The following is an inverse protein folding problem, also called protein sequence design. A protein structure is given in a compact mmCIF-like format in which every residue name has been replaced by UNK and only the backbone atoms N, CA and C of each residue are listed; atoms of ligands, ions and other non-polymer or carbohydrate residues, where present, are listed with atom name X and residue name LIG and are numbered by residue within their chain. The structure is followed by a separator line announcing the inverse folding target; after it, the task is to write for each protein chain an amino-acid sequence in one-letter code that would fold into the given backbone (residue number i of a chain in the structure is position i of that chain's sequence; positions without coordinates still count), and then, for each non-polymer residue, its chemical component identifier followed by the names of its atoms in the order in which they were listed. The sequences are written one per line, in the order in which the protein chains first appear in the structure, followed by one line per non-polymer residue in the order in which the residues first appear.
data_IF_353710883967
#
_entry.id   IF_353710883967
#
_cell.length_a   1.000
_cell.length_b   1.000
_cell.length_c   1.000
_cell.angle_alpha   90.00
_cell.angle_beta   90.00
_cell.angle_gamma   90.00
#
_symmetry.space_group_name_H-M   'P 1'
#
loop_
_entity.id
_entity.type
_entity.pdbx_description
1 polymer ?
#
# COMPACT_ATOMS: atom_id res chain seq x y z
N UNK A 1 21.56 6.82 -25.32
CA UNK A 1 20.72 4.82 -24.65
C UNK A 1 19.27 5.34 -24.81
N UNK A 2 18.40 4.98 -25.68
CA UNK A 2 16.92 5.09 -25.51
C UNK A 2 16.70 4.63 -24.42
N UNK A 3 16.41 5.86 -23.25
CA UNK A 3 15.84 4.62 -22.06
C UNK A 3 14.21 4.04 -22.27
N UNK A 4 14.00 2.86 -21.62
CA UNK A 4 12.61 2.19 -21.64
C UNK A 4 12.17 2.89 -20.84
N UNK A 5 10.86 3.64 -21.03
CA UNK A 5 9.71 4.07 -20.40
C UNK A 5 9.61 3.30 -19.31
N UNK A 6 9.61 3.49 -17.76
CA UNK A 6 9.00 2.83 -16.77
C UNK A 6 7.90 1.93 -16.84
N UNK A 7 7.81 1.03 -16.93
CA UNK A 7 6.43 -0.04 -16.73
C UNK A 7 5.62 0.94 -15.56
N UNK A 8 4.36 1.15 -15.77
CA UNK A 8 3.40 1.72 -14.29
C UNK A 8 2.25 1.34 -14.38
N UNK A 9 1.95 0.77 -13.33
CA UNK A 9 0.12 0.92 -12.91
C UNK A 9 0.12 1.62 -11.84
N UNK A 10 -1.22 2.19 -12.07
CA UNK A 10 -2.29 2.80 -11.31
C UNK A 10 -3.32 2.75 -11.00
N UNK A 11 -4.01 2.81 -10.05
CA UNK A 11 -5.45 2.38 -9.60
C UNK A 11 -5.64 3.45 -8.69
N UNK A 12 -6.80 4.45 -9.19
CA UNK A 12 -7.91 5.12 -7.77
C UNK A 12 -9.00 4.58 -7.96
N UNK A 13 -9.19 4.58 -6.74
CA UNK A 13 -10.53 4.02 -5.46
C UNK A 13 -11.15 5.09 -5.28
N UNK A 14 -12.22 5.62 -5.63
CA UNK A 14 -13.07 6.26 -4.86
C UNK A 14 -14.42 5.71 -3.55
N UNK A 15 -13.93 5.87 -2.33
CA UNK A 15 -14.21 4.73 -1.34
C UNK A 15 -16.06 5.19 -1.36
N UNK A 16 -16.44 6.74 -1.62
CA UNK A 16 -17.64 7.21 -1.56
C UNK A 16 -18.71 7.00 -2.99
N UNK A 17 -17.66 7.35 -4.11
CA UNK A 17 -18.64 6.71 -5.38
C UNK A 17 -18.66 5.59 -5.64
N UNK A 18 -17.67 4.77 -4.86
CA UNK A 18 -17.49 2.94 -5.46
C UNK A 18 -16.62 2.96 -6.99
N UNK A 19 -16.13 4.31 -7.51
CA UNK A 19 -15.59 4.25 -8.68
C UNK A 19 -14.26 4.14 -8.46
N UNK A 20 -13.80 3.18 -9.80
CA UNK A 20 -12.91 2.58 -9.80
C UNK A 20 -11.94 3.19 -11.30
N UNK A 21 -11.03 4.16 -11.15
CA UNK A 21 -10.13 4.49 -12.26
C UNK A 21 -8.52 3.56 -12.52
N UNK A 22 -8.10 2.97 -13.72
CA UNK A 22 -7.25 2.16 -13.55
C UNK A 22 -6.18 2.42 -14.72
N UNK A 23 -4.86 2.20 -14.86
CA UNK A 23 -4.19 2.92 -15.96
C UNK A 23 -3.04 2.03 -16.19
N UNK A 24 -3.15 0.91 -17.13
CA UNK A 24 -2.17 -0.22 -17.05
C UNK A 24 -1.99 -1.08 -15.80
N UNK A 25 -3.26 -1.09 -15.47
CA UNK A 25 -3.08 -2.10 -13.96
C UNK A 25 -2.91 -3.69 -14.30
N UNK A 26 -3.07 -4.09 -15.45
CA UNK A 26 -3.16 -5.65 -15.77
C UNK A 26 -1.61 -6.00 -15.19
N UNK A 27 -1.32 -6.13 -14.39
CA UNK A 27 -0.34 -7.04 -14.05
C UNK A 27 0.15 -7.25 -12.65
N UNK A 28 1.23 -8.28 -11.84
CA UNK A 28 1.79 -8.05 -11.02
C UNK A 28 3.15 -7.06 -10.97
N UNK A 29 2.81 -6.59 -9.78
CA UNK A 29 4.16 -5.95 -9.62
C UNK A 29 5.00 -5.76 -7.94
N UNK A 30 5.78 -5.82 -7.59
CA UNK A 30 6.88 -6.40 -6.80
C UNK A 30 5.76 -5.33 -5.21
N UNK A 31 5.64 -6.01 -3.86
CA UNK A 31 5.44 -5.39 -3.22
C UNK A 31 6.32 -5.07 -2.01
N UNK A 32 6.66 -3.56 -2.31
CA UNK A 32 7.95 -3.39 -1.02
C UNK A 32 7.17 -2.71 0.30
N UNK A 33 5.80 -2.49 -0.03
CA UNK A 33 5.40 -1.53 1.42
C UNK A 33 4.00 -2.41 1.65
N UNK A 34 3.85 -1.53 2.88
CA UNK A 34 2.18 -1.97 3.21
C UNK A 34 2.10 -3.70 3.43
N UNK A 35 3.34 -4.61 3.76
CA UNK A 35 2.72 -5.85 4.46
C UNK A 35 1.99 -5.81 5.78
N UNK A 36 2.30 -4.95 6.35
CA UNK A 36 1.34 -4.81 7.31
C UNK A 36 0.21 -4.83 6.88
N UNK A 37 0.13 -3.79 6.10
CA UNK A 37 -1.51 -3.76 5.94
C UNK A 37 -1.90 -4.73 5.46
N UNK A 38 -1.21 -5.51 4.61
CA UNK A 38 -1.77 -6.98 4.24
C UNK A 38 -2.45 -7.94 5.12
N UNK A 39 -1.12 -8.47 6.07
CA UNK A 39 -1.79 -9.02 7.49
C UNK A 39 -2.75 -8.64 8.00
N UNK A 40 -2.88 -6.99 7.92
CA UNK A 40 -3.80 -5.95 9.14
C UNK A 40 -5.24 -6.61 8.44
N UNK A 41 -5.22 -6.44 6.87
CA UNK A 41 -6.76 -6.72 6.36
C UNK A 41 -7.06 -8.35 6.68
N UNK A 42 -5.85 -8.82 5.87
CA UNK A 42 -6.06 -10.70 6.20
C UNK A 42 -7.21 -10.66 8.07
N UNK A 43 -6.15 -9.97 8.87
CA UNK A 43 -6.62 -10.50 10.31
C UNK A 43 -8.07 -9.64 10.32
N UNK A 44 -8.50 -8.22 10.16
CA UNK A 44 -9.69 -8.07 9.68
C UNK A 44 -10.91 -8.47 8.87
N UNK A 45 -10.45 -9.24 7.88
CA UNK A 45 -11.37 -10.22 7.54
C UNK A 45 -11.44 -11.46 8.04
N UNK A 46 -10.86 -12.02 8.58
CA UNK A 46 -10.79 -13.12 9.62
C UNK A 46 -12.06 -13.48 11.01
N UNK A 47 -11.37 -11.60 11.43
CA UNK A 47 -12.08 -11.69 12.53
C UNK A 47 -13.38 -11.03 12.25
N UNK A 48 -14.46 -10.31 11.40
CA UNK A 48 -15.63 -9.98 10.72
C UNK A 48 -16.24 -11.68 10.61
N UNK A 49 -15.06 -12.44 9.68
CA UNK A 49 -16.19 -13.50 9.52
C UNK A 49 -16.51 -14.14 10.85
N UNK A 50 -15.62 -14.44 12.09
CA UNK A 50 -16.30 -15.00 13.03
C UNK A 50 -16.72 -14.03 14.08
N UNK A 51 -17.69 -12.97 13.71
CA UNK A 51 -18.15 -12.39 14.08
C UNK A 51 -17.74 -11.28 15.18
N UNK A 52 -15.90 -11.27 15.29
CA UNK A 52 -15.80 -10.87 16.55
C UNK A 52 -15.65 -9.17 16.06
N UNK A 53 -15.47 -7.94 17.03
CA UNK A 53 -15.28 -7.13 16.81
C UNK A 53 -13.44 -6.37 16.82
N UNK A 54 -13.26 -6.44 15.72
CA UNK A 54 -11.46 -6.18 16.36
C UNK A 54 -11.13 -5.04 16.33
N UNK A 55 -12.31 -3.87 16.61
CA UNK A 55 -12.34 -2.48 17.65
C UNK A 55 -11.72 -2.70 19.02
N UNK A 56 -12.15 -4.10 19.79
CA UNK A 56 -12.22 -4.57 20.89
C UNK A 56 -11.64 -5.49 21.18
N UNK A 57 -10.98 -5.99 20.13
CA UNK A 57 -10.16 -7.16 20.21
C UNK A 57 -8.81 -6.75 20.87
N UNK A 58 -7.39 -7.63 21.74
CA UNK A 58 -6.50 -7.56 22.11
C UNK A 58 -5.68 -8.48 21.46
N UNK A 59 -4.56 -7.69 20.39
CA UNK A 59 -3.68 -8.82 19.80
C UNK A 59 -2.73 -9.57 20.54
N UNK A 60 -3.10 -8.99 21.89
CA UNK A 60 -1.69 -9.36 22.68
C UNK A 60 -2.09 -9.13 24.13
N UNK A 61 -1.75 -9.47 25.32
CA UNK A 61 -2.01 -8.75 26.76
C UNK A 61 -2.12 -7.93 27.30
N UNK A 62 -1.20 -6.63 26.44
CA UNK A 62 -1.24 -5.22 26.21
C UNK A 62 -1.71 -4.74 25.34
N UNK A 63 -2.09 -5.11 24.00
CA UNK A 63 -1.71 -4.33 22.48
C UNK A 63 -3.63 -4.94 22.13
N UNK A 64 -4.52 -3.74 22.09
CA UNK A 64 -5.54 -3.66 21.04
C UNK A 64 -4.99 -3.51 19.82
N UNK A 65 -5.92 -3.88 18.96
CA UNK A 65 -6.09 -4.13 17.28
C UNK A 65 -5.66 -2.83 16.71
N UNK A 66 -6.11 -1.67 17.36
CA UNK A 66 -5.99 -0.70 16.32
C UNK A 66 -4.58 -0.14 16.76
N UNK A 67 -3.89 -0.46 18.19
CA UNK A 67 -2.25 -0.30 18.17
C UNK A 67 -1.66 -1.03 17.82
N UNK A 68 -1.32 -2.44 17.74
CA UNK A 68 -0.84 -3.42 16.43
C UNK A 68 -0.76 -2.71 15.17
N UNK A 69 -2.12 -2.01 14.64
CA UNK A 69 -1.82 -1.26 13.38
C UNK A 69 -0.89 -0.31 13.17
N UNK A 70 -1.07 0.71 14.18
CA UNK A 70 0.50 2.10 14.13
C UNK A 70 1.38 1.22 14.33
N UNK A 71 1.96 -0.04 15.13
CA UNK A 71 3.00 -0.91 15.37
C UNK A 71 3.06 -1.16 14.06
N UNK A 72 2.07 -1.80 13.09
CA UNK A 72 2.86 -2.44 11.80
C UNK A 72 3.27 -1.36 10.91
N UNK A 73 2.74 0.16 10.77
CA UNK A 73 2.69 0.90 10.10
C UNK A 73 4.33 1.39 10.19
N UNK A 74 4.86 1.33 11.52
CA UNK A 74 5.99 1.67 11.67
C UNK A 74 6.87 0.73 11.69
N UNK A 75 6.35 -0.67 10.49
CA UNK A 75 7.28 -2.25 10.47
C UNK A 75 7.98 -2.84 11.38
N UNK A 76 6.97 -2.75 12.54
CA UNK A 76 7.15 -4.02 13.73
C UNK A 76 7.02 -4.80 13.03
N UNK A 77 8.14 -5.89 13.01
CA UNK A 77 7.62 -7.21 12.72
C UNK A 77 7.12 -8.05 13.69
N UNK A 78 6.87 -7.86 15.10
CA UNK A 78 6.05 -8.26 16.15
C UNK A 78 4.99 -8.26 15.58
N UNK A 79 4.20 -7.14 15.65
CA UNK A 79 3.07 -6.41 15.22
C UNK A 79 2.43 -7.18 13.77
N UNK A 80 3.17 -7.27 12.89
CA UNK A 80 3.10 -7.67 11.36
C UNK A 80 2.71 -9.63 11.68
N UNK A 81 3.61 -10.25 12.64
CA UNK A 81 3.56 -11.63 12.66
C UNK A 81 1.94 -11.45 13.78
N UNK A 82 1.94 -11.01 14.98
CA UNK A 82 0.85 -10.58 15.07
C UNK A 82 -0.17 -11.03 14.81
N UNK A 83 -0.83 -10.11 13.28
CA UNK A 83 -1.91 -10.14 12.50
C UNK A 83 -2.09 -11.14 11.59
N UNK A 84 -0.80 -11.36 11.34
CA UNK A 84 -0.70 -13.05 10.58
C UNK A 84 -1.38 -14.17 11.18
N UNK A 85 -0.95 -14.22 12.60
CA UNK A 85 -1.33 -14.99 13.45
C UNK A 85 -3.11 -15.14 13.54
N UNK A 86 -3.68 -14.00 13.77
CA UNK A 86 -4.71 -13.83 13.64
C UNK A 86 -5.80 -14.38 12.05
N UNK A 87 -4.84 -14.09 10.87
CA UNK A 87 -5.67 -14.23 10.10
C UNK A 87 -5.51 -15.96 10.07
N UNK A 88 -4.78 -16.68 10.83
CA UNK A 88 -4.25 -18.09 10.13
C UNK A 88 -3.12 -18.39 9.48
N UNK A 89 -1.91 -17.33 9.52
CA UNK A 89 -1.12 -17.68 8.80
C UNK A 89 -1.09 -16.62 7.54
N UNK A 90 0.17 -16.92 6.94
CA UNK A 90 -0.01 -16.28 5.54
C UNK A 90 0.04 -17.07 4.18
N UNK A 91 -0.18 -18.29 4.96
CA UNK A 91 -1.20 -19.25 3.67
C UNK A 91 -2.73 -19.14 3.45
N UNK A 92 -3.08 -18.69 4.66
CA UNK A 92 -4.58 -18.41 4.42
C UNK A 92 -5.29 -17.13 3.91
N UNK A 93 -4.15 -16.14 3.72
CA UNK A 93 -4.38 -14.54 2.84
C UNK A 93 -5.07 -14.73 2.09
N UNK A 94 -4.95 -15.69 0.51
CA UNK A 94 -5.15 -16.16 -0.51
C UNK A 94 -6.88 -16.15 -0.52
N UNK A 95 -6.78 -17.29 0.30
CA UNK A 95 -8.47 -17.09 0.88
C UNK A 95 -9.43 -16.46 1.59
N UNK A 96 -8.68 -15.94 2.23
CA UNK A 96 -9.18 -14.49 2.79
C UNK A 96 -9.83 -13.32 1.76
N UNK A 97 -8.83 -13.28 1.04
CA UNK A 97 -9.12 -12.04 0.15
C UNK A 97 -10.03 -12.56 -0.84
N UNK A 98 -9.66 -13.70 -1.57
CA UNK A 98 -10.74 -14.03 -2.45
C UNK A 98 -12.35 -14.07 -1.41
N UNK A 99 -12.72 -14.24 -0.65
CA UNK A 99 -13.81 -14.33 0.22
C UNK A 99 -14.55 -12.92 0.03
N UNK A 100 -13.80 -11.76 -0.18
CA UNK A 100 -14.32 -10.72 -0.69
C UNK A 100 -14.08 -9.70 -2.15
N UNK A 101 -13.77 -10.60 -2.80
CA UNK A 101 -13.56 -10.26 -4.37
C UNK A 101 -12.16 -9.89 -4.79
N UNK A 102 -11.12 -9.85 -3.83
CA UNK A 102 -9.69 -9.82 -3.96
C UNK A 102 -8.70 -10.70 -4.29
N UNK A 103 -8.15 -11.10 -5.73
CA UNK A 103 -7.23 -12.30 -6.33
C UNK A 103 -6.19 -11.69 -7.00
N UNK A 104 -5.47 -10.85 -6.64
CA UNK A 104 -4.65 -9.84 -7.34
C UNK A 104 -3.39 -9.52 -6.34
N UNK A 105 -3.49 -10.73 -5.43
CA UNK A 105 -1.92 -11.08 -4.23
C UNK A 105 -1.51 -12.36 -4.57
N UNK A 106 0.15 -12.03 -4.90
CA UNK A 106 0.81 -13.66 -4.66
C UNK A 106 2.15 -13.27 -3.26
N UNK A 107 1.45 -13.36 -2.27
CA UNK A 107 2.33 -13.34 -1.30
C UNK A 107 3.25 -14.72 -0.49
N UNK A 108 4.65 -14.65 -0.15
CA UNK A 108 5.30 -15.39 0.00
C UNK A 108 5.52 -15.40 1.04
N UNK A 109 5.66 -14.14 1.95
CA UNK A 109 6.12 -14.00 3.43
C UNK A 109 4.84 -12.73 3.58
N UNK A 110 5.38 -12.89 5.25
CA UNK A 110 4.27 -11.82 5.81
C UNK A 110 5.57 -10.56 5.80
N UNK A 111 7.00 -11.05 5.86
CA UNK A 111 7.77 -10.01 5.88
C UNK A 111 8.18 -9.70 4.23
N UNK A 112 9.35 -8.34 4.50
CA UNK A 112 9.57 -7.62 3.32
C UNK A 112 10.30 -8.83 2.67
N UNK A 113 9.94 -9.03 0.81
CA UNK A 113 10.27 -9.86 0.57
C UNK A 113 9.75 -9.36 -1.08
N UNK A 114 10.76 -9.17 -2.13
CA UNK A 114 10.51 -8.89 -3.79
C UNK A 114 9.75 -9.91 -3.86
N UNK A 115 9.87 -11.09 -3.59
CA UNK A 115 8.76 -12.36 -3.84
C UNK A 115 7.33 -11.90 -3.71
N UNK A 116 6.74 -10.82 -2.52
CA UNK A 116 5.29 -10.86 -2.63
C UNK A 116 5.19 -9.82 -3.79
N UNK A 117 3.89 -9.82 -4.07
CA UNK A 117 3.39 -8.97 -5.32
C UNK A 117 1.96 -8.72 -5.19
N UNK A 118 1.48 -7.68 -6.29
CA UNK A 118 0.18 -6.96 -5.94
C UNK A 118 -0.35 -6.67 -7.29
N UNK A 119 -1.47 -6.65 -7.51
CA UNK A 119 -1.84 -5.85 -8.68
C UNK A 119 -2.80 -4.14 -7.88
N UNK A 120 -2.29 -3.44 -8.60
CA UNK A 120 -2.58 -1.61 -8.20
C UNK A 120 -4.40 -2.07 -7.31
N UNK A 121 -5.04 -2.54 -8.71
CA UNK A 121 -6.60 -2.39 -8.22
C UNK A 121 -7.23 -3.35 -6.87
N UNK A 122 -5.68 -4.49 -6.88
CA UNK A 122 -6.42 -5.21 -5.20
C UNK A 122 -6.06 -4.43 -4.60
N UNK A 123 -4.82 -4.17 -4.36
CA UNK A 123 -3.93 -3.30 -3.25
C UNK A 123 -5.10 -1.92 -3.12
N UNK A 124 -5.55 -1.30 -3.86
CA UNK A 124 -6.22 0.27 -3.81
C UNK A 124 -7.57 -0.90 -3.23
N UNK A 125 -8.22 -1.85 -3.14
CA UNK A 125 -9.55 -2.95 -2.71
C UNK A 125 -8.96 -3.03 -1.19
N UNK A 126 -7.96 -3.65 -1.18
CA UNK A 126 -7.74 -4.15 0.29
C UNK A 126 -7.41 -2.92 0.84
N UNK A 127 -6.68 -2.05 0.79
CA UNK A 127 -6.42 -0.67 1.50
C UNK A 127 -8.09 -0.25 1.66
N UNK A 128 -8.88 0.29 0.79
CA UNK A 128 -10.18 0.73 0.83
C UNK A 128 -10.98 0.06 1.98
N UNK A 129 -10.74 -1.08 2.29
CA UNK A 129 -11.30 -1.77 3.30
C UNK A 129 -10.94 -1.50 4.74
N UNK A 130 -9.34 -0.89 4.79
CA UNK A 130 -8.58 -0.22 5.91
C UNK A 130 -8.54 1.33 6.58
N UNK A 131 -9.66 1.96 5.25
CA UNK A 131 -9.44 3.68 5.68
C UNK A 131 -9.94 3.91 6.64
N UNK A 132 -10.81 3.43 7.48
CA UNK A 132 -11.27 3.79 8.89
C UNK A 132 -10.24 3.72 9.60
N UNK A 133 -8.68 3.34 9.36
CA UNK A 133 -7.51 3.26 9.88
C UNK A 133 -6.61 3.87 9.44
N UNK A 134 -6.86 4.79 8.38
CA UNK A 134 -6.20 5.97 7.74
C UNK A 134 -4.91 6.78 8.79
N UNK A 135 -5.50 7.08 9.86
CA UNK A 135 -4.72 7.81 10.43
C UNK A 135 -3.59 7.16 11.24
N UNK A 136 -3.87 5.51 11.38
CA UNK A 136 -2.44 4.68 12.01
C UNK A 136 -1.92 4.21 10.43
N UNK A 137 -2.59 4.09 9.59
CA UNK A 137 -1.83 3.09 8.13
C UNK A 137 -1.09 4.14 7.66
N UNK A 138 -0.93 5.39 7.48
CA UNK A 138 -0.39 7.04 6.32
C UNK A 138 0.45 7.44 7.65
N UNK A 139 1.73 6.66 7.94
CA UNK A 139 2.72 7.91 9.25
C UNK A 139 3.84 8.18 8.31
N UNK A 140 4.01 9.13 8.65
CA UNK A 140 5.68 9.31 7.78
C UNK A 140 6.46 8.57 8.86
N UNK A 141 7.69 7.83 7.94
CA UNK A 141 8.37 6.83 8.26
C UNK A 141 9.48 7.91 8.11
N UNK A 142 9.94 8.17 9.01
CA UNK A 142 11.43 9.04 9.60
C UNK A 142 12.81 8.61 8.81
N UNK A 143 12.62 7.42 8.50
CA UNK A 143 14.02 6.76 7.86
C UNK A 143 13.95 6.67 6.51
N UNK A 144 13.10 7.53 5.89
CA UNK A 144 13.17 7.43 4.17
C UNK A 144 13.95 8.93 3.61
N UNK A 145 14.48 9.49 4.34
CA UNK A 145 15.02 10.82 4.20
C UNK A 145 15.06 11.41 2.77
N UNK A 146 16.08 10.47 1.82
CA UNK A 146 16.17 11.45 0.80
C UNK A 146 15.56 11.04 -0.39
N UNK A 147 14.58 10.30 -0.34
CA UNK A 147 13.46 9.68 -1.45
C UNK A 147 12.18 10.46 -0.98
N UNK A 148 11.71 10.81 0.24
CA UNK A 148 11.28 11.21 0.65
C UNK A 148 10.75 12.99 0.61
N UNK A 149 11.81 13.62 0.78
CA UNK A 149 12.24 14.89 0.58
C UNK A 149 11.91 15.18 -0.68
N UNK A 150 12.12 14.43 -2.21
CA UNK A 150 11.84 14.37 -3.41
C UNK A 150 10.28 14.61 -3.94
N UNK A 151 9.86 13.29 -3.31
CA UNK A 151 8.13 13.00 -3.47
C UNK A 151 7.56 14.26 -3.01
N UNK A 152 7.83 14.35 -1.59
CA UNK A 152 7.46 15.67 -0.51
C UNK A 152 7.46 17.23 -1.09
N UNK A 153 8.72 17.63 -1.64
CA UNK A 153 9.17 19.11 -2.62
C UNK A 153 8.11 18.73 -3.80
N UNK A 154 7.84 17.48 -4.59
CA UNK A 154 6.85 17.86 -5.73
C UNK A 154 5.36 17.70 -5.35
N UNK A 155 5.23 17.30 -4.16
CA UNK A 155 3.68 17.18 -3.52
C UNK A 155 3.47 18.82 -3.12
N UNK A 156 4.38 19.19 -2.30
CA UNK A 156 4.05 20.64 -1.63
C UNK A 156 4.21 21.61 -2.84
N UNK A 157 4.94 21.43 -3.47
CA UNK A 157 4.51 22.52 -4.59
C UNK A 157 3.52 22.47 -5.23
N UNK A 158 3.31 21.60 -5.28
CA UNK A 158 1.28 21.21 -5.68
C UNK A 158 0.25 21.41 -4.68
N UNK A 159 0.44 21.59 -3.50
CA UNK A 159 -0.37 22.33 -2.25
C UNK A 159 -1.45 20.80 -1.92
N UNK A 160 -0.76 19.88 -1.52
CA UNK A 160 -0.98 18.58 -1.46
C UNK A 160 -0.33 18.40 0.22
N UNK A 161 -0.96 18.06 1.00
CA UNK A 161 -0.83 17.56 2.57
C UNK A 161 0.21 16.38 2.10
N UNK A 162 1.19 16.48 2.92
CA UNK A 162 2.32 15.90 2.71
C UNK A 162 2.45 14.33 3.71
N UNK A 163 1.23 14.12 4.93
CA UNK A 163 0.93 13.50 5.66
C UNK A 163 0.38 12.11 5.06
N UNK A 164 -0.08 12.77 4.06
CA UNK A 164 -1.31 11.34 3.38
C UNK A 164 -0.94 10.09 2.14
N UNK A 165 0.19 10.16 2.78
CA UNK A 165 1.24 8.85 1.55
C UNK A 165 1.91 7.68 1.73
N UNK A 166 1.78 6.82 1.54
CA UNK A 166 3.32 6.14 2.26
C UNK A 166 4.14 5.75 0.89
N UNK A 167 5.12 5.61 0.78
CA UNK A 167 6.40 5.11 -0.27
C UNK A 167 7.38 4.25 -0.05
N UNK A 168 7.62 3.00 -0.67
CA UNK A 168 9.44 2.48 -0.91
C UNK A 168 9.62 2.20 -2.18
N UNK A 169 11.22 2.61 -2.19
CA UNK A 169 11.74 2.44 -3.24
C UNK A 169 12.95 1.78 -2.80
N UNK A 170 13.09 0.47 -4.17
CA UNK A 170 13.86 -0.44 -3.92
C UNK A 170 14.56 -0.75 -4.97
N UNK A 171 16.06 -1.44 -5.49
CA UNK A 171 16.16 -2.27 -6.24
C UNK A 171 15.85 -3.81 -6.62
N UNK A 172 14.62 -4.57 -7.49
CA UNK A 172 14.14 -6.34 -7.15
C UNK A 172 14.78 -6.26 -8.89
N UNK A 173 15.68 -7.39 -8.42
CA UNK A 173 16.07 -8.76 -10.08
C UNK A 173 16.64 -7.10 -10.95
N UNK A 174 17.17 -6.13 -10.47
CA UNK A 174 17.84 -5.23 -11.25
C UNK A 174 17.07 -4.60 -12.02
N UNK A 175 15.75 -4.53 -10.99
CA UNK A 175 14.97 -3.57 -11.57
C UNK A 175 14.58 -2.62 -10.62
N UNK A 176 14.55 -1.10 -10.72
CA UNK A 176 14.31 -0.35 -10.19
C UNK A 176 12.43 -0.20 -9.74
N UNK A 177 12.34 -0.02 -8.14
CA UNK A 177 10.48 -0.47 -8.09
C UNK A 177 10.08 0.80 -7.02
N UNK A 178 8.70 1.31 -7.57
CA UNK A 178 8.26 2.26 -6.62
C UNK A 178 7.20 1.45 -6.17
N UNK A 179 6.70 2.08 -5.04
CA UNK A 179 5.34 1.67 -4.72
C UNK A 179 5.01 3.32 -4.17
N UNK A 180 3.93 3.73 -4.55
CA UNK A 180 3.48 4.61 -3.72
C UNK A 180 1.80 4.31 -3.66
N UNK A 181 1.58 4.72 -2.24
CA UNK A 181 0.07 4.78 -1.77
C UNK A 181 -0.18 6.40 -1.00
N UNK A 182 -0.84 6.87 -1.55
CA UNK A 182 -1.74 8.21 -1.21
C UNK A 182 -3.12 8.37 -1.28
N UNK A 183 -3.45 9.23 0.07
CA UNK A 183 -5.13 9.80 0.13
C UNK A 183 -5.36 10.90 -0.36
N UNK A 184 -6.55 11.48 -1.18
CA UNK A 184 -6.17 12.82 -2.20
C UNK A 184 -7.66 12.64 -1.83
N UNK A 185 -7.83 14.24 -1.87
CA UNK A 185 -9.23 14.61 -1.48
C UNK A 185 -10.65 13.40 -1.20
N UNK A 186 -10.44 12.31 -0.06
CA UNK A 186 -10.93 11.69 0.27
C UNK A 186 -11.02 10.01 -0.96
N UNK A 187 -9.75 10.64 -2.05
CA UNK A 187 -9.82 9.33 -2.77
C UNK A 187 -8.43 8.34 -2.54
N UNK A 188 -8.39 7.21 -2.84
CA UNK A 188 -7.07 6.17 -2.49
C UNK A 188 -6.70 6.66 -3.75
N UNK A 189 -4.93 6.61 -3.93
CA UNK A 189 -4.27 6.40 -5.06
C UNK A 189 -3.48 4.98 -4.49
N UNK A 190 -2.90 4.49 -5.66
CA UNK A 190 -1.68 3.21 -5.95
C UNK A 190 -1.03 3.15 -7.09
N UNK A 191 0.16 3.76 -7.12
CA UNK A 191 0.75 3.26 -7.88
C UNK A 191 2.02 2.92 -7.53
N UNK A 192 2.31 2.15 -8.71
CA UNK A 192 3.33 1.21 -8.78
C UNK A 192 4.09 1.45 -10.24
N UNK A 193 5.55 1.54 -10.28
CA UNK A 193 6.19 1.69 -11.49
C UNK A 193 7.04 0.78 -10.85
N UNK A 194 8.00 0.19 -12.17
CA UNK A 194 9.82 -0.50 -12.36
C UNK A 194 9.95 0.31 -13.51
N UNK A 195 11.37 0.18 -13.69
CA UNK A 195 12.27 0.36 -14.74
C UNK A 195 13.53 -0.47 -14.76
N UNK A 196 14.20 -0.24 -16.00
CA UNK A 196 15.67 -1.16 -15.86
C UNK A 196 16.55 0.45 -16.35
N UNK A 197 17.18 0.48 -15.55
CA UNK A 197 18.39 1.68 -15.54
C UNK A 197 17.62 3.25 -15.73
N UNK A 198 16.54 3.17 -14.42
CA UNK A 198 16.17 4.66 -14.27
C UNK A 198 16.33 4.75 -12.91
N UNK A 199 16.57 6.16 -12.58
CA UNK A 199 17.14 6.59 -11.35
C UNK A 199 15.63 6.86 -10.12
N UNK A 200 15.78 6.47 -9.21
CA UNK A 200 14.85 6.73 -8.20
C UNK A 200 14.14 8.03 -8.30
N UNK A 201 15.06 9.07 -8.58
CA UNK A 201 14.18 10.38 -8.18
C UNK A 201 13.41 10.12 -10.12
N UNK A 202 13.84 9.79 -11.10
CA UNK A 202 13.07 9.79 -12.19
C UNK A 202 11.89 8.93 -11.76
N UNK A 203 11.84 7.82 -11.33
CA UNK A 203 10.02 7.13 -10.67
C UNK A 203 9.31 8.09 -10.07
N UNK A 204 10.55 9.08 -9.11
CA UNK A 204 9.22 9.96 -7.79
C UNK A 204 8.81 10.97 -9.15
N UNK A 205 9.60 11.65 -9.57
CA UNK A 205 9.31 12.92 -10.55
C UNK A 205 7.87 12.24 -11.45
N UNK A 206 7.82 11.20 -12.11
CA UNK A 206 6.66 10.65 -12.75
C UNK A 206 5.93 10.00 -11.44
N UNK A 207 5.96 9.64 -10.42
CA UNK A 207 4.72 9.36 -9.80
C UNK A 207 4.25 10.66 -9.56
N UNK A 208 5.01 11.93 -8.90
CA UNK A 208 4.14 13.41 -8.53
C UNK A 208 3.49 13.58 -9.78
N UNK A 209 3.97 13.26 -10.97
CA UNK A 209 3.10 13.65 -12.23
C UNK A 209 2.02 13.26 -12.63
N UNK A 210 2.06 11.91 -12.47
CA UNK A 210 0.69 11.00 -12.07
C UNK A 210 -0.22 11.37 -11.18
N UNK A 211 -0.25 11.59 -9.99
CA UNK A 211 -0.53 11.99 -8.91
C UNK A 211 -0.98 13.43 -9.17
N UNK A 212 -0.61 14.30 -9.71
CA UNK A 212 -1.22 15.31 -10.17
C UNK A 212 -2.14 15.30 -10.98
N UNK A 213 -2.11 14.76 -12.24
CA UNK A 213 -2.87 14.77 -13.12
C UNK A 213 -4.21 13.78 -12.49
N UNK A 214 -4.05 12.70 -12.17
CA UNK A 214 -5.15 12.34 -10.81
C UNK A 214 -5.91 13.57 -10.02
N UNK A 215 -5.31 14.38 -9.07
CA UNK A 215 -5.76 15.16 -8.59
C UNK A 215 -6.71 16.39 -9.41
N UNK A 216 -6.38 16.87 -10.33
CA UNK A 216 -6.49 17.57 -11.59
C UNK A 216 -7.94 17.21 -12.24
N UNK A 217 -7.88 15.67 -12.33
CA UNK A 217 -9.20 14.92 -12.90
C UNK A 217 -9.93 14.22 -11.70
N UNK A 218 -9.78 14.55 -10.77
CA UNK A 218 -10.70 14.00 -9.01
C UNK A 218 -11.76 14.85 -9.52
N UNK A 219 -13.17 14.39 -9.56
CA UNK A 219 -14.17 15.46 -8.66
C UNK A 219 -13.93 15.89 -7.56
#
# INVERSE_FOLDING_TARGET
MKGFAPRTGLCILSPVLKDTMQIEGGGYWPLLTLRGACATAAAEIRLKASGMNPDTLRVNKTMFFYKAIEAVSDEDTLATDAMARIAGGIGCFGELYASVGIHGFKLASARNTPLNQAMPLDMASLLGRLMRYKDHLFREHPDIYETQDYLEQSLENKGWPTTDYTLACAEVGGRRVLNVIASVGGHLLVVFMEGTDVSEETLMKKAGELIQVAKDNLP
#
